data_IF_648547967897
#
_entry.id   IF_648547967897
#
_cell.length_a   1.000
_cell.length_b   1.000
_cell.length_c   1.000
_cell.angle_alpha   90.00
_cell.angle_beta   90.00
_cell.angle_gamma   90.00
#
_symmetry.space_group_name_H-M   'P 1'
#
loop_
_entity.id
_entity.type
_entity.pdbx_description
1 polymer ?
#
# COMPACT_ATOMS: atom_id res chain seq x y z
N UNK A 1 -15.37 22.88 6.40
CA UNK A 1 -14.90 21.18 5.96
C UNK A 1 -14.56 20.50 6.39
N UNK A 2 -15.62 19.75 6.92
CA UNK A 2 -14.71 18.93 8.14
C UNK A 2 -15.06 17.25 7.80
N UNK A 3 -13.59 17.18 7.73
CA UNK A 3 -12.95 15.48 7.85
C UNK A 3 -13.15 14.69 9.33
N UNK A 4 -14.48 14.36 9.50
CA UNK A 4 -14.44 12.77 10.72
C UNK A 4 -14.37 11.94 10.17
N UNK A 5 -13.25 10.76 10.96
CA UNK A 5 -13.32 10.11 11.45
C UNK A 5 -13.10 8.64 10.73
N UNK A 6 -11.15 8.29 10.58
CA UNK A 6 -11.67 6.86 10.41
C UNK A 6 -11.80 5.72 11.52
N UNK A 7 -12.67 5.21 11.32
CA UNK A 7 -13.49 3.73 12.13
C UNK A 7 -12.59 2.55 11.41
N UNK A 8 -11.45 2.50 13.07
CA UNK A 8 -10.96 0.83 12.87
C UNK A 8 -11.31 -0.22 12.96
N UNK A 9 -11.56 -0.53 11.89
CA UNK A 9 -12.42 -2.16 12.21
C UNK A 9 -11.78 -3.65 12.58
N UNK A 10 -11.45 -3.50 13.79
CA UNK A 10 -10.78 -4.83 14.57
C UNK A 10 -11.83 -5.75 14.41
N UNK A 11 -11.92 -6.65 13.60
CA UNK A 11 -12.20 -8.17 13.18
C UNK A 11 -11.39 -9.32 14.41
N UNK A 12 -11.95 -9.25 15.84
CA UNK A 12 -11.41 -10.13 16.51
C UNK A 12 -12.44 -11.32 15.86
N UNK A 13 -11.74 -12.99 15.38
CA UNK A 13 -12.39 -13.88 15.15
C UNK A 13 -12.98 -14.12 16.43
N UNK A 14 -14.31 -14.41 16.76
CA UNK A 14 -15.03 -15.36 17.10
C UNK A 14 -15.82 -16.09 16.13
N UNK A 15 -15.54 -17.59 16.58
CA UNK A 15 -16.20 -18.58 15.80
C UNK A 15 -17.85 -18.44 15.99
N UNK A 16 -18.41 -17.68 14.54
CA UNK A 16 -20.08 -18.25 14.60
C UNK A 16 -19.91 -19.83 14.22
N UNK A 17 -20.16 -20.14 15.37
CA UNK A 17 -21.11 -21.45 15.97
C UNK A 17 -22.44 -21.53 15.22
N UNK A 18 -22.37 -21.81 13.75
CA UNK A 18 -23.78 -21.88 13.07
C UNK A 18 -24.53 -23.16 14.04
N UNK A 19 -25.77 -22.80 14.62
CA UNK A 19 -26.64 -22.95 15.98
C UNK A 19 -26.78 -24.48 15.44
N UNK A 20 -27.53 -25.14 15.83
CA UNK A 20 -28.16 -26.66 16.11
C UNK A 20 -29.97 -26.07 15.78
N UNK A 21 -30.00 -25.08 14.89
CA UNK A 21 -31.55 -24.21 14.86
C UNK A 21 -31.88 -25.02 12.92
N UNK A 22 -30.94 -25.39 12.42
CA UNK A 22 -31.05 -25.43 11.27
C UNK A 22 -31.75 -26.99 10.97
N UNK A 23 -31.05 -27.89 11.84
CA UNK A 23 -31.40 -29.14 12.33
C UNK A 23 -32.88 -29.05 13.11
N UNK A 24 -32.97 -28.12 14.15
CA UNK A 24 -34.18 -28.22 14.51
C UNK A 24 -35.71 -27.58 13.45
N UNK A 25 -35.38 -26.81 12.41
CA UNK A 25 -36.16 -26.43 12.06
C UNK A 25 -36.07 -27.32 10.64
N UNK A 26 -35.17 -28.03 10.00
CA UNK A 26 -35.56 -28.80 9.30
C UNK A 26 -36.93 -30.05 9.88
N UNK A 27 -36.26 -30.63 11.25
CA UNK A 27 -37.39 -30.97 12.17
C UNK A 27 -38.64 -30.94 12.15
N UNK A 28 -39.05 -29.90 12.21
CA UNK A 28 -40.66 -29.02 12.47
C UNK A 28 -40.81 -29.24 10.85
N UNK A 29 -40.17 -29.01 10.18
CA UNK A 29 -40.53 -28.73 8.42
C UNK A 29 -40.81 -29.95 8.20
N UNK A 30 -40.05 -31.66 8.46
CA UNK A 30 -40.23 -33.11 7.98
C UNK A 30 -41.77 -33.28 8.98
N UNK A 31 -41.43 -32.72 10.13
CA UNK A 31 -42.75 -33.20 11.12
C UNK A 31 -44.23 -32.63 10.54
N UNK A 32 -44.05 -31.24 9.98
CA UNK A 32 -45.00 -30.95 9.32
C UNK A 32 -45.54 -31.57 7.97
N UNK A 33 -44.78 -31.36 7.43
CA UNK A 33 -44.64 -32.59 6.40
C UNK A 33 -45.48 -34.04 6.39
N UNK A 34 -44.82 -34.52 7.84
CA UNK A 34 -45.88 -36.02 7.81
C UNK A 34 -47.27 -35.64 8.12
N UNK A 35 -47.25 -34.41 8.90
CA UNK A 35 -48.50 -34.27 9.49
C UNK A 35 -49.69 -33.71 8.85
N UNK A 36 -49.49 -32.54 7.36
CA UNK A 36 -50.33 -32.34 6.67
C UNK A 36 -51.14 -33.46 6.00
N UNK A 37 -50.56 -34.21 5.55
CA UNK A 37 -51.59 -35.59 4.84
C UNK A 37 -52.29 -36.32 5.76
N UNK A 38 -51.96 -36.53 7.12
CA UNK A 38 -52.92 -36.99 8.27
C UNK A 38 -54.17 -36.26 8.50
N UNK A 39 -53.32 -34.85 8.43
CA UNK A 39 -55.02 -33.79 9.08
C UNK A 39 -56.11 -33.74 7.48
N UNK A 40 -55.40 -34.06 6.46
CA UNK A 40 -56.28 -34.32 5.16
C UNK A 40 -57.31 -35.52 4.92
N UNK A 41 -56.46 -36.75 5.82
CA UNK A 41 -57.47 -37.69 5.36
C UNK A 41 -58.02 -38.45 6.25
N UNK A 42 -58.22 -37.39 8.13
CA UNK A 42 -59.03 -38.36 8.22
C UNK A 42 -60.67 -38.07 8.12
N UNK A 43 -61.09 -38.50 7.55
CA UNK A 43 -62.71 -39.02 7.41
C UNK A 43 -63.04 -39.67 9.05
N UNK A 44 -63.17 -39.21 9.73
CA UNK A 44 -63.45 -39.22 10.95
C UNK A 44 -65.17 -39.09 11.38
N UNK A 45 -65.36 -40.53 10.58
CA UNK A 45 -67.01 -40.64 10.30
C UNK A 45 -67.20 -41.20 11.62
N UNK A 46 -67.56 -40.44 12.85
CA UNK A 46 -68.26 -40.81 14.33
C UNK A 46 -70.13 -40.70 13.83
N UNK A 47 -70.74 -41.92 13.66
CA UNK A 47 -71.86 -41.87 13.84
C UNK A 47 -71.94 -41.59 15.24
N UNK A 48 -73.27 -41.10 15.92
CA UNK A 48 -73.83 -40.50 16.89
C UNK A 48 -75.59 -40.33 16.32
N UNK A 49 -76.60 -41.21 17.22
CA UNK A 49 -77.21 -41.64 16.56
C UNK A 49 -78.87 -40.56 16.93
N UNK A 50 -77.99 -39.68 16.98
CA UNK A 50 -79.09 -38.16 16.38
C UNK A 50 -78.25 -37.16 15.45
N UNK A 51 -78.57 -37.71 13.70
CA UNK A 51 -78.77 -37.11 12.68
C UNK A 51 -77.87 -36.16 11.76
N UNK A 52 -76.68 -35.66 12.69
CA UNK A 52 -76.34 -34.67 12.21
C UNK A 52 -74.24 -35.33 11.61
N UNK A 53 -74.28 -34.98 10.79
CA UNK A 53 -72.75 -35.22 9.89
C UNK A 53 -72.29 -33.60 10.51
N UNK A 54 -71.06 -33.56 11.05
CA UNK A 54 -70.19 -32.09 11.86
C UNK A 54 -68.93 -33.03 11.13
N UNK A 55 -68.82 -32.73 9.57
CA UNK A 55 -67.64 -32.54 9.45
C UNK A 55 -67.00 -31.45 10.03
N UNK A 56 -65.98 -32.71 10.57
CA UNK A 56 -64.95 -31.34 11.51
C UNK A 56 -63.90 -30.59 10.43
N UNK A 57 -64.15 -30.02 9.82
CA UNK A 57 -63.58 -28.60 8.89
C UNK A 57 -63.01 -28.28 10.13
N UNK A 58 -61.62 -28.06 9.96
CA UNK A 58 -60.15 -27.47 10.28
C UNK A 58 -60.99 -25.80 9.49
N UNK A 59 -61.21 -24.88 10.06
CA UNK A 59 -61.91 -23.63 9.60
C UNK A 59 -60.88 -22.79 8.63
N UNK A 60 -61.52 -22.72 7.52
CA UNK A 60 -60.62 -22.41 6.36
C UNK A 60 -59.45 -21.46 6.60
N UNK A 61 -59.73 -20.41 7.58
CA UNK A 61 -58.85 -19.48 8.41
C UNK A 61 -57.25 -19.94 8.42
N UNK A 62 -57.39 -21.51 9.63
CA UNK A 62 -56.35 -21.79 9.94
C UNK A 62 -55.41 -22.73 8.86
N UNK A 63 -55.87 -23.32 7.95
CA UNK A 63 -55.22 -23.82 6.58
C UNK A 63 -55.11 -22.08 6.10
N UNK A 64 -55.26 -21.06 5.51
CA UNK A 64 -54.79 -20.34 5.24
C UNK A 64 -53.70 -19.42 6.15
N UNK A 65 -53.55 -19.42 7.03
CA UNK A 65 -52.65 -19.14 8.71
C UNK A 65 -51.72 -20.27 8.21
N UNK A 66 -51.62 -21.29 8.04
CA UNK A 66 -50.78 -22.49 7.76
C UNK A 66 -49.93 -21.93 6.34
N UNK A 67 -50.68 -21.68 5.46
CA UNK A 67 -49.84 -21.54 4.31
C UNK A 67 -48.96 -20.67 4.29
N UNK A 68 -49.59 -19.17 4.90
CA UNK A 68 -48.87 -17.90 4.88
C UNK A 68 -47.65 -18.35 5.91
N UNK A 69 -47.82 -19.02 6.78
CA UNK A 69 -46.48 -19.22 7.54
C UNK A 69 -45.29 -19.92 6.93
N UNK A 70 -45.70 -20.55 5.92
CA UNK A 70 -45.24 -21.61 5.07
C UNK A 70 -44.19 -20.89 4.21
N UNK A 71 -45.13 -20.11 3.27
CA UNK A 71 -44.81 -18.87 2.33
C UNK A 71 -43.54 -18.12 2.95
N UNK A 72 -43.40 -17.49 4.51
CA UNK A 72 -42.73 -16.52 4.86
C UNK A 72 -41.75 -17.06 5.43
N UNK A 73 -41.41 -18.90 6.15
CA UNK A 73 -40.24 -20.08 5.97
C UNK A 73 -39.71 -19.96 4.89
N UNK A 74 -40.53 -20.43 3.78
CA UNK A 74 -39.45 -20.21 2.24
C UNK A 74 -39.03 -19.21 1.67
N UNK A 75 -39.72 -17.93 1.89
CA UNK A 75 -39.15 -16.73 1.76
C UNK A 75 -37.63 -16.63 2.76
N UNK A 76 -37.92 -16.62 3.58
CA UNK A 76 -36.72 -16.67 4.69
C UNK A 76 -35.48 -17.04 4.23
N UNK A 77 -35.85 -18.74 4.08
CA UNK A 77 -34.62 -19.61 3.61
C UNK A 77 -34.02 -19.07 2.38
N UNK A 78 -35.00 -18.58 1.41
CA UNK A 78 -34.56 -18.02 -0.19
C UNK A 78 -33.33 -17.01 0.40
N UNK A 79 -33.65 -16.10 1.53
CA UNK A 79 -32.87 -14.99 1.65
C UNK A 79 -31.53 -15.61 2.45
N UNK A 80 -31.49 -16.60 3.30
CA UNK A 80 -30.67 -16.90 3.89
C UNK A 80 -29.28 -17.66 2.89
N UNK A 81 -29.92 -18.29 2.27
CA UNK A 81 -29.31 -19.19 0.74
C UNK A 81 -28.46 -17.59 0.43
N UNK A 82 -29.29 -16.81 -0.39
CA UNK A 82 -28.83 -16.08 -1.24
C UNK A 82 -27.28 -15.20 -0.30
N UNK A 83 -27.85 -14.95 1.04
CA UNK A 83 -26.83 -14.31 1.65
C UNK A 83 -26.04 -14.99 1.92
N UNK A 84 -25.77 -16.11 2.59
CA UNK A 84 -24.62 -17.45 2.23
C UNK A 84 -23.62 -17.37 1.11
N UNK A 85 -24.80 -17.33 -0.13
CA UNK A 85 -23.69 -17.17 -0.93
C UNK A 85 -23.41 -16.39 -1.27
N UNK A 86 -23.65 -14.44 -1.05
CA UNK A 86 -23.39 -13.55 -1.29
C UNK A 86 -21.69 -13.44 -0.13
N UNK A 87 -22.23 -13.87 1.42
CA UNK A 87 -21.19 -14.14 2.11
C UNK A 87 -19.80 -14.93 1.84
N UNK A 88 -20.20 -15.99 0.99
CA UNK A 88 -19.29 -16.77 0.27
C UNK A 88 -18.19 -16.52 -1.02
N UNK A 89 -18.85 -15.56 -1.61
CA UNK A 89 -18.20 -15.02 -2.51
C UNK A 89 -17.78 -13.62 -2.00
N UNK A 90 -17.47 -12.98 -1.02
CA UNK A 90 -16.71 -11.80 -0.20
C UNK A 90 -15.66 -12.65 0.30
N UNK A 91 -15.96 -13.72 0.97
CA UNK A 91 -14.94 -14.67 1.63
C UNK A 91 -13.77 -15.31 0.05
N UNK A 92 -14.29 -15.23 -0.72
CA UNK A 92 -13.44 -15.58 -2.02
C UNK A 92 -12.48 -14.43 -2.38
N UNK A 93 -13.64 -13.44 -2.31
CA UNK A 93 -12.64 -12.21 -2.87
C UNK A 93 -11.62 -11.15 -2.25
N UNK A 94 -11.76 -12.02 -1.09
CA UNK A 94 -10.70 -11.05 0.13
C UNK A 94 -9.71 -12.22 0.58
N UNK A 95 -9.67 -13.37 0.07
CA UNK A 95 -8.35 -14.20 -0.52
C UNK A 95 -7.64 -14.28 -1.23
N UNK A 96 -8.52 -13.67 -2.34
CA UNK A 96 -7.63 -13.42 -4.04
C UNK A 96 -7.25 -11.84 -3.37
N UNK A 97 -7.78 -10.80 -2.98
CA UNK A 97 -6.75 -10.12 -2.90
C UNK A 97 -5.93 -10.22 -1.75
N UNK A 98 -5.62 -10.85 -0.56
CA UNK A 98 -4.70 -10.98 -0.01
C UNK A 98 -3.50 -11.59 -0.43
N UNK A 99 -3.85 -12.45 -1.64
CA UNK A 99 -2.81 -13.40 -2.35
C UNK A 99 -2.13 -12.41 -3.09
N UNK A 100 -3.25 -11.28 -4.20
CA UNK A 100 -2.75 -10.11 -5.33
C UNK A 100 -1.82 -9.09 -4.14
N UNK A 101 -1.98 -8.63 -2.64
CA UNK A 101 -1.19 -8.36 -2.22
C UNK A 101 0.12 -8.67 -1.36
N UNK A 102 0.29 -10.05 -0.94
CA UNK A 102 1.41 -11.33 -1.24
C UNK A 102 2.23 -11.45 -2.28
N UNK A 103 1.49 -11.49 -3.22
CA UNK A 103 2.44 -11.43 -4.53
C UNK A 103 3.18 -9.94 -4.89
N UNK A 104 2.74 -8.86 -4.58
CA UNK A 104 2.86 -7.52 -4.47
C UNK A 104 3.93 -7.05 -3.79
N UNK A 105 3.91 -7.38 -2.49
CA UNK A 105 4.88 -7.51 -1.51
C UNK A 105 5.76 -8.13 -2.02
N UNK A 106 5.93 -9.30 -2.50
CA UNK A 106 7.04 -9.96 -3.21
C UNK A 106 7.87 -9.34 -4.47
N UNK A 107 7.12 -8.96 -4.99
CA UNK A 107 7.55 -8.29 -6.14
C UNK A 107 8.58 -7.11 -5.68
N UNK A 108 7.72 -6.16 -4.76
CA UNK A 108 8.48 -5.11 -4.27
C UNK A 108 9.29 -5.32 -3.56
N UNK A 109 9.72 -6.54 -2.49
CA UNK A 109 10.90 -6.76 -1.81
C UNK A 109 12.09 -7.28 -2.99
N UNK A 110 11.66 -7.81 -3.75
CA UNK A 110 12.54 -8.65 -5.16
C UNK A 110 13.15 -6.69 -5.71
N UNK A 111 12.01 -6.36 -6.30
CA UNK A 111 12.56 -4.72 -7.01
C UNK A 111 13.54 -4.01 -6.03
N UNK A 112 13.31 -4.17 -4.57
CA UNK A 112 14.12 -3.21 -3.77
C UNK A 112 15.25 -3.86 -3.80
N UNK A 113 15.28 -5.03 -3.59
CA UNK A 113 16.83 -5.87 -3.48
C UNK A 113 17.99 -5.15 -4.36
N UNK A 114 16.97 -5.79 -5.45
CA UNK A 114 17.92 -5.42 -7.02
C UNK A 114 18.14 -4.16 -7.61
N UNK A 115 17.35 -2.92 -6.43
CA UNK A 115 17.96 -1.40 -6.63
C UNK A 115 19.11 -0.96 -5.88
N UNK A 116 18.77 -1.77 -4.60
CA UNK A 116 20.00 -1.41 -3.59
C UNK A 116 21.58 -2.22 -4.31
N UNK A 117 21.47 -3.17 -4.91
CA UNK A 117 22.62 -3.78 -5.25
C UNK A 117 23.19 -2.87 -6.69
N UNK A 118 22.57 -2.71 -7.58
CA UNK A 118 22.15 -1.58 -8.49
C UNK A 118 23.23 -0.41 -7.64
N UNK A 119 22.69 0.57 -7.10
CA UNK A 119 23.28 1.44 -6.30
C UNK A 119 24.45 1.50 -5.56
N UNK A 120 24.91 0.39 -4.85
CA UNK A 120 26.14 0.06 -4.17
C UNK A 120 27.08 -0.14 -5.60
N UNK A 121 26.72 -0.90 -6.82
CA UNK A 121 27.43 -0.95 -7.93
C UNK A 121 28.09 0.32 -8.30
N UNK A 122 26.71 1.35 -8.43
CA UNK A 122 27.10 2.24 -8.98
C UNK A 122 28.63 3.04 -7.87
N UNK A 123 28.10 3.03 -6.66
CA UNK A 123 29.22 3.69 -5.53
C UNK A 123 30.57 3.27 -5.66
N UNK A 124 30.41 2.00 -5.90
CA UNK A 124 31.72 0.81 -6.42
C UNK A 124 32.32 1.74 -8.17
N UNK A 125 31.93 1.50 -8.81
CA UNK A 125 32.32 1.80 -10.46
C UNK A 125 32.73 3.37 -9.65
N UNK A 126 32.21 4.62 -9.31
CA UNK A 126 32.60 5.64 -9.13
C UNK A 126 34.00 5.69 -8.46
N UNK A 127 34.11 4.83 -7.92
CA UNK A 127 35.48 4.67 -6.86
C UNK A 127 36.51 4.22 -8.29
N UNK A 128 36.23 3.58 -9.22
CA UNK A 128 37.04 2.42 -9.46
C UNK A 128 37.31 3.12 -11.43
N UNK A 129 36.88 3.76 -11.76
CA UNK A 129 36.91 4.51 -13.59
C UNK A 129 36.07 5.72 -14.13
N UNK A 130 36.16 6.22 -14.53
CA UNK A 130 35.36 6.70 -15.47
C UNK A 130 35.73 7.21 -16.62
N UNK A 131 35.28 6.06 -17.62
CA UNK A 131 35.64 6.00 -18.93
C UNK A 131 35.00 4.64 -19.65
N UNK A 132 34.15 3.42 -18.92
CA UNK A 132 32.98 2.88 -19.78
C UNK A 132 31.58 2.91 -19.16
N UNK A 133 31.47 4.52 -18.89
CA UNK A 133 30.35 4.78 -18.19
C UNK A 133 28.89 4.55 -19.01
N UNK A 134 29.03 4.35 -19.92
CA UNK A 134 27.82 4.30 -20.74
C UNK A 134 26.42 3.63 -20.53
N UNK A 135 26.41 2.55 -19.89
CA UNK A 135 25.32 1.51 -19.78
C UNK A 135 24.69 2.06 -18.40
N UNK A 136 26.00 1.80 -17.73
CA UNK A 136 25.30 2.33 -15.89
C UNK A 136 24.98 3.80 -15.69
N UNK A 137 25.11 4.75 -16.51
CA UNK A 137 25.13 5.80 -16.35
C UNK A 137 23.14 5.99 -16.81
N UNK A 138 23.03 5.18 -17.71
CA UNK A 138 21.32 5.70 -18.14
C UNK A 138 20.94 5.32 -17.32
N UNK A 139 21.44 3.95 -16.21
CA UNK A 139 20.47 3.52 -15.60
C UNK A 139 20.26 3.90 -14.15
N UNK A 140 21.75 5.02 -14.04
CA UNK A 140 21.48 6.49 -12.76
C UNK A 140 20.49 7.69 -13.70
N UNK A 141 20.46 7.59 -14.61
CA UNK A 141 18.98 8.67 -14.80
C UNK A 141 17.48 7.95 -14.07
N UNK A 142 17.46 6.71 -13.88
CA UNK A 142 15.91 6.38 -13.85
C UNK A 142 15.59 6.46 -12.31
N UNK A 143 17.09 6.64 -11.40
CA UNK A 143 17.04 6.66 -10.36
C UNK A 143 17.16 7.84 -9.03
N UNK A 144 17.74 9.00 -10.11
CA UNK A 144 18.03 10.14 -9.25
C UNK A 144 19.35 9.89 -8.42
N UNK A 145 20.18 11.09 -7.61
CA UNK A 145 20.81 11.12 -6.46
C UNK A 145 19.96 11.07 -4.94
N UNK A 146 20.27 10.48 -4.32
CA UNK A 146 19.71 10.00 -3.03
C UNK A 146 20.80 10.37 -2.11
N UNK A 147 21.36 11.10 -1.21
CA UNK A 147 22.32 11.28 -0.56
C UNK A 147 22.25 10.44 0.69
N UNK A 148 21.21 10.56 1.48
CA UNK A 148 20.80 10.27 2.45
C UNK A 148 20.41 8.54 2.32
N UNK A 149 19.82 8.28 1.16
CA UNK A 149 19.77 6.92 1.13
C UNK A 149 20.78 6.03 1.11
N UNK A 150 22.06 6.81 0.02
CA UNK A 150 22.95 6.07 0.02
C UNK A 150 24.15 5.83 1.25
N UNK A 151 23.88 6.69 2.23
CA UNK A 151 24.24 6.79 3.27
C UNK A 151 24.16 5.91 4.22
N UNK A 152 22.58 5.62 4.22
CA UNK A 152 21.95 4.40 5.34
C UNK A 152 22.83 3.33 4.66
N UNK A 153 22.45 3.30 2.95
CA UNK A 153 22.58 1.90 2.33
C UNK A 153 23.89 1.67 2.71
N UNK A 154 25.38 2.32 2.74
CA UNK A 154 26.29 2.03 3.31
C UNK A 154 26.79 1.67 4.48
N UNK A 155 25.87 2.50 5.46
CA UNK A 155 26.30 2.15 7.10
C UNK A 155 25.48 0.85 7.29
N UNK A 156 24.03 -0.12 6.19
CA UNK A 156 23.77 -1.13 6.95
C UNK A 156 24.66 -2.10 6.30
N UNK A 157 26.13 -1.73 5.18
CA UNK A 157 26.68 -2.87 4.78
C UNK A 157 27.89 -3.36 5.82
N UNK A 158 27.36 -3.64 7.13
CA UNK A 158 28.21 -3.59 8.14
C UNK A 158 28.98 -5.54 7.97
N UNK A 159 28.33 -6.46 6.69
CA UNK A 159 29.42 -7.97 6.42
C UNK A 159 29.96 -7.40 4.91
N UNK A 160 30.07 -6.42 4.89
CA UNK A 160 30.89 -6.68 3.79
C UNK A 160 32.83 -6.23 4.17
N UNK A 161 33.87 -6.84 3.40
CA UNK A 161 35.19 -6.51 3.58
C UNK A 161 35.42 -4.66 4.05
N UNK A 162 36.35 -4.58 5.20
CA UNK A 162 36.91 -3.42 4.94
C UNK A 162 37.23 -2.57 3.95
N UNK A 163 38.12 -2.91 2.73
CA UNK A 163 38.10 -2.70 1.68
C UNK A 163 37.41 -2.15 0.74
N UNK A 164 35.99 -3.47 0.59
CA UNK A 164 35.42 -2.87 0.09
C UNK A 164 34.21 -1.88 0.95
N UNK A 165 34.00 -1.77 1.92
CA UNK A 165 33.29 -0.25 2.51
C UNK A 165 34.22 0.96 2.37
N UNK A 166 35.63 0.62 2.49
CA UNK A 166 36.62 2.00 2.11
C UNK A 166 36.08 2.58 0.16
N UNK A 167 35.65 1.18 -0.08
CA UNK A 167 35.53 2.10 -1.92
C UNK A 167 34.46 2.82 -2.08
N UNK A 168 32.90 2.16 -1.57
CA UNK A 168 32.01 2.42 -1.28
C UNK A 168 32.18 3.77 -0.83
N UNK A 169 32.55 4.37 0.76
CA UNK A 169 33.29 5.17 0.78
C UNK A 169 33.92 6.59 0.14
N UNK A 170 34.45 5.75 -0.80
CA UNK A 170 35.18 6.37 -1.70
C UNK A 170 34.35 7.14 -2.92
N UNK A 171 33.59 6.39 -3.32
CA UNK A 171 32.80 6.35 -4.28
C UNK A 171 31.57 7.37 -4.28
N UNK A 172 31.02 7.35 -3.08
CA UNK A 172 30.34 8.24 -2.11
C UNK A 172 30.38 9.74 -2.30
N UNK A 173 31.97 9.90 -2.17
CA UNK A 173 32.91 11.04 -1.84
C UNK A 173 32.88 11.59 -2.94
N UNK A 174 32.88 10.99 -4.08
CA UNK A 174 33.00 11.07 -5.11
C UNK A 174 31.97 11.54 -6.32
N UNK A 175 30.91 11.49 -5.59
CA UNK A 175 29.87 11.83 -6.16
C UNK A 175 29.20 12.99 -5.60
N UNK A 176 29.05 12.89 -4.27
CA UNK A 176 28.24 14.27 -3.28
C UNK A 176 29.54 15.31 -3.01
N UNK A 177 31.02 15.10 -3.07
CA UNK A 177 32.09 16.03 -3.34
C UNK A 177 31.66 16.03 -1.33
N UNK A 178 31.33 15.08 -0.55
CA UNK A 178 31.37 15.70 0.97
C UNK A 178 31.81 13.53 1.71
N UNK A 179 32.77 14.00 2.50
CA UNK A 179 32.85 12.80 2.81
C UNK A 179 31.60 11.82 3.70
N UNK A 180 31.73 11.13 3.94
CA UNK A 180 30.58 9.79 4.38
C UNK A 180 30.53 10.94 6.23
N UNK A 181 31.49 10.29 6.74
CA UNK A 181 31.40 10.72 8.02
C UNK A 181 31.38 12.37 8.29
N UNK A 182 31.71 13.10 7.93
CA UNK A 182 31.51 14.92 7.57
C UNK A 182 30.16 14.86 7.00
N UNK A 183 29.54 14.01 6.12
CA UNK A 183 28.03 14.06 6.05
C UNK A 183 27.15 13.33 7.30
N UNK A 184 27.53 12.60 7.71
CA UNK A 184 26.92 11.81 8.69
C UNK A 184 27.29 12.96 10.54
N UNK A 185 28.29 13.92 10.41
CA UNK A 185 28.33 14.68 11.72
C UNK A 185 27.21 16.11 11.36
N UNK A 186 27.66 16.81 10.07
CA UNK A 186 27.01 17.85 9.74
C UNK A 186 25.77 18.13 9.14
N UNK A 187 25.01 16.76 8.45
CA UNK A 187 23.91 16.73 7.93
C UNK A 187 22.61 15.53 8.75
N UNK A 188 23.44 14.49 9.45
CA UNK A 188 22.55 13.63 10.56
C UNK A 188 22.44 14.06 11.75
N UNK A 189 23.59 14.34 12.68
CA UNK A 189 23.62 14.95 13.57
C UNK A 189 23.12 16.20 13.89
N UNK A 190 23.10 17.14 12.81
CA UNK A 190 22.96 18.01 13.02
C UNK A 190 21.35 18.46 12.13
N UNK A 191 20.64 17.57 12.45
CA UNK A 191 18.99 17.28 11.68
C UNK A 191 18.89 18.26 11.01
N UNK A 192 19.90 18.26 9.66
CA UNK A 192 19.80 18.93 8.69
C UNK A 192 17.92 19.09 8.29
N UNK A 193 17.54 20.36 7.45
CA UNK A 193 16.38 20.24 7.07
C UNK A 193 16.65 19.39 5.64
N UNK A 194 15.34 18.81 5.23
CA UNK A 194 14.92 17.98 4.05
C UNK A 194 15.01 18.93 3.20
N UNK A 195 15.54 20.37 2.81
CA UNK A 195 15.17 21.05 1.85
C UNK A 195 16.72 21.67 1.53
N UNK A 196 17.78 21.01 2.84
CA UNK A 196 19.25 21.42 2.29
C UNK A 196 19.96 19.87 1.85
N UNK A 197 19.58 18.88 2.10
CA UNK A 197 19.67 17.53 1.69
C UNK A 197 19.30 17.55 0.59
N UNK A 198 18.20 17.99 0.05
CA UNK A 198 17.68 17.99 -1.60
C UNK A 198 18.43 19.08 -2.32
N UNK A 199 19.19 19.87 -1.51
CA UNK A 199 19.72 20.90 -2.31
C UNK A 199 21.11 20.29 -2.84
N UNK A 200 21.69 19.25 -2.01
CA UNK A 200 22.21 17.88 -2.41
C UNK A 200 22.53 17.50 -3.31
N UNK A 201 21.22 17.13 -3.20
CA UNK A 201 20.92 15.97 -4.25
C UNK A 201 20.15 16.18 -5.75
N UNK A 202 19.89 17.88 -5.93
CA UNK A 202 20.01 18.54 -6.96
C UNK A 202 21.30 18.51 -7.91
N UNK A 203 22.11 19.28 -6.88
CA UNK A 203 23.18 19.59 -7.16
C UNK A 203 24.05 18.46 -7.99
N UNK A 204 23.99 17.06 -7.66
CA UNK A 204 24.42 15.44 -8.25
C UNK A 204 23.51 15.84 -9.13
N UNK A 205 22.18 15.86 -9.29
CA UNK A 205 21.71 15.53 -10.52
C UNK A 205 21.62 16.65 -11.88
N UNK A 206 22.05 17.50 -11.17
CA UNK A 206 22.56 19.01 -12.34
C UNK A 206 23.55 18.18 -12.87
N UNK A 207 24.37 18.13 -12.16
CA UNK A 207 25.90 17.49 -12.64
C UNK A 207 25.74 16.65 -13.96
N UNK A 208 24.49 15.87 -13.12
CA UNK A 208 24.71 14.64 -14.47
C UNK A 208 23.79 14.95 -15.41
N UNK A 209 22.89 15.76 -15.30
CA UNK A 209 22.08 16.48 -16.76
C UNK A 209 23.31 16.61 -17.49
N UNK A 210 23.88 17.68 -17.20
CA UNK A 210 25.16 18.38 -17.85
C UNK A 210 26.04 17.48 -18.71
N UNK A 211 26.51 16.39 -18.37
CA UNK A 211 27.08 15.40 -18.77
C UNK A 211 26.53 14.52 -19.48
N UNK A 212 24.86 14.01 -19.79
CA UNK A 212 24.35 13.44 -20.76
C UNK A 212 23.43 14.21 -21.82
N UNK A 213 23.06 15.44 -21.48
CA UNK A 213 21.88 15.79 -22.39
C UNK A 213 22.41 17.32 -22.98
N UNK A 214 23.50 17.08 -23.07
CA UNK A 214 24.21 18.89 -23.73
C UNK A 214 23.22 19.99 -23.44
N UNK A 215 22.48 19.98 -21.98
CA UNK A 215 21.53 20.94 -22.05
C UNK A 215 23.06 22.44 -21.76
N UNK A 216 21.64 22.90 -21.91
CA UNK A 216 22.61 24.81 -21.73
C UNK A 216 23.58 24.84 -20.56
N UNK A 217 25.15 24.98 -21.02
CA UNK A 217 26.35 25.46 -19.91
C UNK A 217 25.72 25.79 -18.98
N UNK A 218 25.23 27.06 -19.43
CA UNK A 218 24.37 28.45 -18.29
C UNK A 218 23.59 28.02 -17.39
N UNK A 219 22.40 27.65 -17.57
CA UNK A 219 21.39 27.06 -17.26
C UNK A 219 22.15 26.11 -15.91
N UNK A 220 22.46 24.96 -16.43
CA UNK A 220 22.89 24.31 -15.39
C UNK A 220 23.90 24.59 -14.02
N UNK A 221 25.14 25.79 -15.09
CA UNK A 221 25.98 26.40 -13.79
C UNK A 221 25.18 27.51 -12.89
N UNK A 222 24.29 28.05 -13.52
CA UNK A 222 23.58 28.59 -12.55
C UNK A 222 22.77 28.35 -11.58
N UNK A 223 22.12 26.88 -11.66
CA UNK A 223 21.77 25.90 -11.10
C UNK A 223 22.62 25.23 -9.67
N UNK A 224 23.73 24.56 -10.26
CA UNK A 224 24.76 24.73 -9.26
C UNK A 224 25.31 25.37 -8.73
N UNK A 225 25.64 26.61 -9.19
CA UNK A 225 25.63 27.40 -8.10
C UNK A 225 24.87 28.27 -7.01
N UNK A 226 23.17 28.17 -7.22
CA UNK A 226 22.49 28.42 -6.22
C UNK A 226 22.70 27.13 -5.44
N UNK A 227 22.68 25.67 -5.74
CA UNK A 227 23.10 24.55 -4.64
C UNK A 227 23.72 24.70 -3.98
N UNK A 228 24.98 25.68 -4.25
CA UNK A 228 26.84 25.60 -3.32
C UNK A 228 26.04 26.64 -2.58
N UNK A 229 25.25 28.26 -2.76
CA UNK A 229 25.43 28.89 -2.23
C UNK A 229 23.97 28.52 -1.23
N UNK A 230 23.11 27.98 -1.30
CA UNK A 230 21.73 27.75 -0.23
C UNK A 230 23.20 26.58 0.69
N UNK A 231 23.55 25.92 0.22
CA UNK A 231 24.84 24.71 1.21
C UNK A 231 25.60 25.46 2.17
N UNK A 232 26.19 26.64 1.63
CA UNK A 232 27.56 27.37 1.99
C UNK A 232 26.66 28.10 2.99
N UNK A 233 25.47 28.64 2.35
CA UNK A 233 24.76 29.90 3.29
C UNK A 233 24.15 29.05 5.35
N UNK A 234 23.78 27.93 4.70
CA UNK A 234 23.77 26.77 5.92
C UNK A 234 24.81 26.67 6.76
N UNK A 235 25.93 26.75 5.82
CA UNK A 235 27.35 26.03 7.11
C UNK A 235 27.74 27.51 7.77
N UNK A 236 27.51 28.82 6.90
CA UNK A 236 27.41 30.32 7.28
C UNK A 236 26.92 30.16 8.62
N UNK A 237 25.53 30.13 8.53
CA UNK A 237 24.48 30.38 9.49
C UNK A 237 24.74 28.98 10.70
N UNK A 238 25.85 28.72 10.96
CA UNK A 238 25.96 27.69 12.07
C UNK A 238 25.39 26.99 11.92
N UNK A 239 24.64 26.25 10.87
CA UNK A 239 23.51 25.27 10.44
C UNK A 239 22.17 25.57 11.04
N UNK A 240 21.67 27.12 11.03
CA UNK A 240 20.55 27.83 11.61
C UNK A 240 19.50 27.85 10.44
N UNK A 241 18.91 27.06 10.55
CA UNK A 241 17.82 26.99 8.99
C UNK A 241 16.57 28.58 9.74
N UNK A 242 16.68 29.54 8.32
CA UNK A 242 15.93 30.26 8.57
C UNK A 242 14.82 30.70 7.18
N UNK A 243 14.15 31.61 7.38
CA UNK A 243 13.20 31.81 6.38
C UNK A 243 13.69 32.46 5.11
N UNK A 244 14.89 32.95 4.84
CA UNK A 244 15.60 33.71 3.64
C UNK A 244 16.14 32.21 3.07
N UNK A 245 16.84 31.28 3.59
CA UNK A 245 17.19 29.87 3.51
C UNK A 245 16.54 29.32 2.91
N UNK A 246 15.09 29.11 3.67
CA UNK A 246 13.59 28.83 3.12
C UNK A 246 13.64 29.00 1.86
N UNK A 247 13.34 30.31 1.36
CA UNK A 247 13.07 31.26 0.64
C UNK A 247 13.65 30.78 -0.64
N UNK A 248 15.89 30.52 -0.52
CA UNK A 248 15.94 30.20 -1.45
C UNK A 248 16.03 28.92 -2.44
N UNK A 249 15.94 27.64 -1.07
CA UNK A 249 15.35 26.57 -1.53
C UNK A 249 14.54 26.42 -2.15
N UNK A 250 13.12 26.80 -2.02
CA UNK A 250 11.65 27.21 -2.62
C UNK A 250 12.41 27.71 -3.77
N UNK A 251 12.81 28.32 -4.16
CA UNK A 251 13.15 29.28 -5.47
C UNK A 251 14.07 28.06 -6.72
N UNK A 252 14.79 27.38 -5.84
CA UNK A 252 16.15 26.86 -6.73
C UNK A 252 14.99 25.08 -7.12
N UNK A 253 14.15 24.91 -6.18
CA UNK A 253 13.40 23.98 -6.47
C UNK A 253 12.73 23.65 -7.68
N UNK A 254 11.89 25.12 -7.65
CA UNK A 254 10.94 26.14 -8.85
C UNK A 254 11.95 25.70 -10.06
N UNK A 255 12.99 26.42 -10.03
CA UNK A 255 14.06 26.18 -10.92
C UNK A 255 14.73 25.14 -11.75
N UNK A 256 14.76 24.24 -10.54
CA UNK A 256 15.09 22.61 -11.09
C UNK A 256 14.36 21.92 -11.83
N UNK A 257 13.01 22.23 -11.29
CA UNK A 257 11.57 21.14 -12.03
C UNK A 257 11.25 22.00 -13.66
N UNK A 258 11.44 23.25 -13.67
CA UNK A 258 10.97 23.75 -15.16
C UNK A 258 12.72 23.47 -15.85
N UNK A 259 13.91 23.72 -15.51
CA UNK A 259 14.97 22.95 -16.17
C UNK A 259 14.61 21.48 -16.52
N UNK A 260 14.07 20.53 -15.66
CA UNK A 260 14.26 19.10 -15.66
C UNK A 260 13.36 19.15 -16.88
N UNK A 261 12.38 20.06 -16.97
CA UNK A 261 10.94 19.63 -17.62
C UNK A 261 11.31 19.82 -19.16
N UNK A 262 12.16 20.80 -19.27
CA UNK A 262 12.94 21.68 -20.46
C UNK A 262 14.02 20.30 -21.09
N UNK A 263 14.36 20.15 -20.27
CA UNK A 263 15.33 18.99 -20.56
C UNK A 263 14.80 17.62 -21.10
N UNK A 264 13.56 17.46 -20.40
CA UNK A 264 13.20 16.41 -20.84
C UNK A 264 12.55 16.19 -21.32
N UNK A 265 11.91 17.20 -22.36
CA UNK A 265 11.41 17.58 -23.73
C UNK A 265 12.24 16.93 -25.44
N UNK A 266 13.32 17.01 -24.94
CA UNK A 266 14.38 17.03 -26.20
C UNK A 266 14.82 15.34 -26.40
#
# INVERSE_FOLDING_TARGET
MALQSTKVFGFVGKHFHVPEDIDAIKFVQDELRLQLPKMTRRENTCTNPEGFNIIGVLQPNYLSSLKTILNLVTNVYGHIDAFNREFSDLRRDLDDQRRELDEHKQQSASLHRSYQRMRLQILTDACHRTTSLDRQLRNEFAHGASIVYDARLINSQNHLSHEKLRNLRHGFQRIYRIDLDEFRDCYINKNAPERITAALDMQVNIRRLHHWQNASRDTIFALGNRCNDIIRNWFEAKFNYNDKLDALCRALEKEYDIAFLELSRK
#
